data_IF_534751400847
#
_entry.id   IF_534751400847
#
_cell.length_a   1.000
_cell.length_b   1.000
_cell.length_c   1.000
_cell.angle_alpha   90.00
_cell.angle_beta   90.00
_cell.angle_gamma   90.00
#
_symmetry.space_group_name_H-M   'P 1'
#
loop_
_entity.id
_entity.type
_entity.pdbx_description
1 polymer ?
#
# COMPACT_ATOMS: atom_id res chain seq x y z
N UNK A 1 13.29 33.33 6.63
CA UNK A 1 12.77 34.54 6.82
C UNK A 1 11.42 34.57 5.13
N UNK A 2 11.91 34.74 3.95
CA UNK A 2 11.53 34.74 2.93
C UNK A 2 9.90 33.87 2.84
N UNK A 3 10.76 32.59 3.08
CA UNK A 3 9.58 31.63 2.37
C UNK A 3 8.24 31.75 3.53
N UNK A 4 8.48 32.15 4.91
CA UNK A 4 7.15 31.93 5.74
C UNK A 4 6.69 33.08 5.35
N UNK A 5 7.43 33.91 4.67
CA UNK A 5 6.40 35.69 4.66
C UNK A 5 5.54 35.33 3.28
N UNK A 6 6.26 34.73 2.38
CA UNK A 6 5.54 33.82 1.07
C UNK A 6 4.66 33.28 1.78
N UNK A 7 4.55 31.97 2.47
CA UNK A 7 3.60 31.13 2.94
C UNK A 7 1.99 31.81 3.57
N UNK A 8 2.29 33.14 4.23
CA UNK A 8 1.61 33.55 5.23
C UNK A 8 0.58 34.07 4.26
N UNK A 9 1.49 34.84 3.05
CA UNK A 9 0.74 35.75 1.82
C UNK A 9 -0.17 34.71 0.92
N UNK A 10 0.64 33.66 1.21
CA UNK A 10 -0.48 32.62 -0.11
C UNK A 10 -1.88 32.25 0.61
N UNK A 11 -1.61 32.16 2.27
CA UNK A 11 -3.07 31.66 3.30
C UNK A 11 -3.67 33.05 3.11
N UNK A 12 -3.37 34.30 3.45
CA UNK A 12 -4.03 35.62 3.70
C UNK A 12 -4.85 35.75 2.39
N UNK A 13 -3.94 35.65 0.98
CA UNK A 13 -4.81 35.61 -0.11
C UNK A 13 -6.55 35.09 -0.37
N UNK A 14 -7.47 35.71 -0.06
CA UNK A 14 -8.42 35.31 -0.51
C UNK A 14 -8.75 34.75 -1.87
N UNK A 15 -9.40 33.49 -1.68
CA UNK A 15 -9.29 32.53 -2.83
C UNK A 15 -10.70 33.32 -3.92
N UNK A 16 -10.53 33.64 -5.13
CA UNK A 16 -11.95 34.22 -5.85
C UNK A 16 -12.55 33.35 -5.81
N UNK A 17 -14.08 33.24 -5.42
CA UNK A 17 -15.31 32.13 -5.63
C UNK A 17 -14.76 32.14 -7.25
N UNK A 18 -14.82 30.62 -7.44
CA UNK A 18 -15.41 30.43 -8.88
C UNK A 18 -16.76 30.28 -9.28
N UNK A 19 -17.17 30.86 -10.37
CA UNK A 19 -18.65 30.50 -10.29
C UNK A 19 -18.79 29.02 -10.77
N UNK A 20 -20.33 28.65 -9.96
CA UNK A 20 -20.18 26.87 -10.50
C UNK A 20 -21.30 27.17 -11.51
N UNK A 21 -20.37 26.84 -12.91
CA UNK A 21 -21.19 26.46 -14.28
C UNK A 21 -21.66 24.69 -14.03
N UNK A 22 -22.59 25.01 -14.61
CA UNK A 22 -23.38 23.46 -14.75
C UNK A 22 -22.83 22.69 -15.54
N UNK A 23 -22.15 21.53 -14.94
CA UNK A 23 -21.46 20.87 -16.36
C UNK A 23 -22.45 19.80 -16.77
N UNK A 24 -23.25 20.14 -17.82
CA UNK A 24 -23.53 19.24 -18.79
C UNK A 24 -23.21 18.01 -19.78
N UNK A 25 -21.68 17.94 -19.34
CA UNK A 25 -20.88 16.81 -19.97
C UNK A 25 -20.98 16.15 -19.00
N UNK A 26 -20.77 15.82 -17.53
CA UNK A 26 -20.69 15.27 -16.42
C UNK A 26 -20.91 14.03 -16.62
N UNK A 27 -21.70 13.64 -17.07
CA UNK A 27 -21.74 11.76 -17.57
C UNK A 27 -21.33 11.26 -18.77
N UNK A 28 -20.10 11.74 -19.30
CA UNK A 28 -19.49 11.47 -20.97
C UNK A 28 -18.10 11.47 -20.12
N UNK A 29 -17.94 9.99 -20.11
CA UNK A 29 -16.15 9.22 -19.86
C UNK A 29 -15.39 9.85 -21.48
N UNK A 30 -14.22 9.83 -20.56
CA UNK A 30 -13.25 10.68 -21.68
C UNK A 30 -13.31 11.78 -22.25
N UNK A 31 -14.02 13.06 -21.50
CA UNK A 31 -14.33 13.98 -22.41
C UNK A 31 -13.11 15.19 -22.61
N UNK A 32 -11.69 14.53 -22.10
CA UNK A 32 -10.79 15.75 -22.45
C UNK A 32 -9.66 14.71 -23.33
N UNK A 33 -9.21 15.19 -24.29
CA UNK A 33 -8.56 14.36 -25.13
C UNK A 33 -7.21 14.25 -24.53
N UNK A 34 -6.16 13.19 -24.89
CA UNK A 34 -5.17 12.17 -24.84
C UNK A 34 -4.00 13.35 -24.53
N UNK A 35 -4.22 14.53 -25.04
CA UNK A 35 -3.35 15.98 -25.10
C UNK A 35 -3.24 16.42 -23.60
N UNK A 36 -4.44 16.36 -23.16
CA UNK A 36 -4.57 17.54 -21.95
C UNK A 36 -4.27 16.12 -20.58
N UNK A 37 -4.07 14.90 -20.44
CA UNK A 37 -3.89 14.50 -19.53
C UNK A 37 -1.70 14.54 -19.15
N UNK A 38 -1.76 14.28 -18.44
CA UNK A 38 -0.05 14.74 -17.73
C UNK A 38 0.41 13.41 -18.25
N UNK A 39 1.24 13.46 -19.12
CA UNK A 39 2.01 11.88 -19.30
C UNK A 39 2.76 11.53 -18.32
N UNK A 40 2.23 10.10 -17.38
CA UNK A 40 2.87 9.59 -16.27
C UNK A 40 4.45 9.92 -15.97
N UNK A 41 5.25 9.52 -17.42
CA UNK A 41 6.78 9.83 -17.32
C UNK A 41 7.42 10.94 -17.15
N UNK A 42 6.10 12.42 -16.70
CA UNK A 42 6.33 13.63 -16.42
C UNK A 42 5.98 13.90 -15.07
N UNK A 43 5.77 13.29 -14.05
CA UNK A 43 5.34 13.13 -12.75
C UNK A 43 6.58 13.11 -12.09
N UNK A 44 7.23 12.31 -12.36
CA UNK A 44 8.55 12.69 -11.51
C UNK A 44 9.39 13.50 -11.67
N UNK A 45 9.66 14.71 -12.67
CA UNK A 45 9.51 16.15 -12.36
C UNK A 45 9.33 17.02 -11.54
N UNK A 46 7.91 16.82 -10.86
CA UNK A 46 7.18 17.40 -9.62
C UNK A 46 6.89 16.95 -8.64
N UNK A 47 7.84 15.60 -8.11
CA UNK A 47 8.10 15.13 -7.06
C UNK A 47 8.20 16.17 -5.71
N UNK A 48 8.40 17.29 -5.67
CA UNK A 48 8.33 18.37 -5.04
C UNK A 48 7.23 18.79 -4.80
N UNK A 49 5.90 18.95 -5.63
CA UNK A 49 4.80 19.89 -6.41
C UNK A 49 3.74 19.52 -6.05
N UNK A 50 3.73 18.10 -6.61
CA UNK A 50 2.27 17.63 -6.48
C UNK A 50 1.92 16.68 -4.92
N UNK A 51 1.03 16.96 -4.60
CA UNK A 51 0.27 16.46 -2.95
C UNK A 51 0.56 14.90 -3.02
N UNK A 52 1.36 14.37 -2.27
CA UNK A 52 1.74 12.53 -1.92
C UNK A 52 0.44 12.33 -2.31
N UNK A 53 -0.87 12.60 -2.04
CA UNK A 53 -1.86 12.25 -2.13
C UNK A 53 -2.70 11.81 -3.26
N UNK A 54 -1.82 12.22 -5.13
CA UNK A 54 -1.63 12.24 -5.97
C UNK A 54 -0.92 11.40 -6.92
N UNK A 55 -0.22 10.77 -6.06
CA UNK A 55 0.85 9.30 -6.79
C UNK A 55 -0.06 8.45 -7.19
N UNK A 56 -0.43 8.35 -8.56
CA UNK A 56 -1.25 7.02 -9.19
C UNK A 56 -0.42 6.05 -8.57
N UNK A 57 -0.68 4.85 -8.15
CA UNK A 57 -0.37 3.77 -7.15
C UNK A 57 0.62 3.52 -8.67
N UNK A 58 2.22 3.02 -8.61
CA UNK A 58 2.47 2.84 -9.30
C UNK A 58 2.39 1.12 -9.43
N UNK A 59 1.09 0.56 -10.35
CA UNK A 59 1.45 -0.53 -10.16
C UNK A 59 2.46 -1.35 -11.08
N UNK A 60 2.94 -1.84 -10.04
CA UNK A 60 4.32 -3.41 -10.01
C UNK A 60 3.12 -4.24 -10.95
N UNK A 61 3.85 -5.14 -11.67
CA UNK A 61 3.75 -6.12 -12.28
C UNK A 61 3.32 -6.80 -11.20
N UNK A 62 1.57 -7.69 -11.94
CA UNK A 62 1.46 -8.75 -10.40
C UNK A 62 2.48 -9.82 -10.40
N UNK A 63 2.86 -9.64 -9.10
CA UNK A 63 3.54 -10.97 -8.52
C UNK A 63 2.55 -12.09 -8.02
N UNK A 64 2.19 -13.21 -8.82
CA UNK A 64 1.25 -14.11 -8.36
C UNK A 64 2.46 -14.74 -7.29
N UNK A 65 3.25 -15.21 -7.15
CA UNK A 65 3.88 -15.89 -5.75
C UNK A 65 3.88 -15.22 -4.40
N UNK A 66 4.12 -13.74 -4.94
CA UNK A 66 4.49 -12.87 -3.92
C UNK A 66 2.83 -12.77 -3.30
N UNK A 67 1.53 -11.79 -3.87
CA UNK A 67 0.61 -12.53 -3.41
C UNK A 67 -0.31 -13.67 -2.67
N UNK A 68 -0.08 -14.58 -3.78
CA UNK A 68 -0.02 -16.13 -3.12
C UNK A 68 0.37 -15.94 -1.40
N UNK A 69 1.77 -16.05 -1.34
CA UNK A 69 2.49 -15.76 0.08
C UNK A 69 1.58 -14.75 1.24
N UNK A 70 1.59 -13.97 0.30
CA UNK A 70 0.40 -12.95 1.44
C UNK A 70 -0.59 -13.64 2.34
N UNK A 71 -1.71 -14.52 1.35
CA UNK A 71 -2.34 -15.04 0.98
C UNK A 71 -2.21 -15.92 2.53
N UNK A 72 -1.39 -16.59 2.37
CA UNK A 72 -0.85 -17.69 2.82
C UNK A 72 -1.09 -17.25 4.29
N UNK A 73 -0.15 -16.08 4.80
CA UNK A 73 0.53 -15.81 5.99
C UNK A 73 -1.01 -15.07 6.90
N UNK A 74 -2.33 -14.26 5.91
CA UNK A 74 -2.95 -14.15 6.77
C UNK A 74 -3.95 -15.26 6.89
N UNK A 75 -3.72 -16.65 5.92
CA UNK A 75 -4.91 -17.93 6.74
C UNK A 75 -4.19 -18.47 7.41
N UNK A 76 -2.58 -18.51 7.62
CA UNK A 76 -1.95 -18.89 8.68
C UNK A 76 -2.43 -17.65 10.68
N UNK A 77 -2.41 -16.60 10.11
CA UNK A 77 -2.76 -15.26 11.15
C UNK A 77 -4.06 -15.64 11.82
N UNK A 78 -5.00 -16.21 10.37
CA UNK A 78 -7.11 -16.29 11.40
C UNK A 78 -6.66 -17.55 11.69
N UNK A 79 -6.29 -18.52 11.53
CA UNK A 79 -5.76 -20.34 12.35
C UNK A 79 -5.40 -20.04 13.06
N UNK A 80 -4.81 -19.03 13.45
CA UNK A 80 -3.90 -18.58 14.96
C UNK A 80 -4.33 -17.92 15.87
N UNK A 81 -5.96 -17.12 15.52
CA UNK A 81 -6.68 -16.55 16.43
C UNK A 81 -7.67 -17.41 16.81
N UNK A 82 -7.59 -18.43 16.09
CA UNK A 82 -8.81 -19.52 16.39
C UNK A 82 -8.99 -20.34 17.94
N UNK A 83 -9.52 -20.91 18.46
CA UNK A 83 -9.56 -21.38 19.94
C UNK A 83 -8.91 -22.37 19.94
N UNK A 84 -7.77 -22.94 20.64
CA UNK A 84 -7.00 -24.06 20.92
C UNK A 84 -8.12 -25.45 21.15
N UNK A 85 -9.47 -24.95 21.15
CA UNK A 85 -10.89 -26.28 21.32
C UNK A 85 -11.51 -26.99 20.22
N UNK A 86 -11.09 -25.57 19.03
CA UNK A 86 -11.95 -25.86 18.14
C UNK A 86 -11.34 -26.51 16.51
N UNK A 87 -9.98 -26.30 16.77
CA UNK A 87 -9.11 -26.93 15.68
C UNK A 87 -7.97 -27.79 16.65
N UNK A 88 -8.32 -29.33 16.02
CA UNK A 88 -7.51 -30.30 16.62
C UNK A 88 -5.75 -30.09 16.45
N UNK A 89 -5.40 -31.56 16.35
CA UNK A 89 -3.67 -31.80 16.25
C UNK A 89 -3.64 -31.40 14.53
N UNK A 90 -4.18 -30.53 13.70
CA UNK A 90 -3.81 -30.89 12.59
C UNK A 90 -2.54 -29.80 12.17
N UNK A 91 -1.59 -30.61 11.64
CA UNK A 91 -0.69 -30.46 11.05
C UNK A 91 -0.69 -29.35 9.76
N UNK A 92 -0.24 -28.48 9.93
CA UNK A 92 0.12 -26.84 9.43
C UNK A 92 1.14 -26.87 8.90
N UNK A 93 1.48 -26.53 7.25
CA UNK A 93 3.02 -25.27 7.15
C UNK A 93 2.91 -24.42 6.68
N UNK A 94 4.23 -23.70 7.49
CA UNK A 94 4.87 -22.04 6.66
C UNK A 94 5.30 -22.27 5.92
N UNK A 95 4.82 -21.89 4.91
CA UNK A 95 5.93 -21.81 3.30
C UNK A 95 6.92 -20.60 3.19
N UNK A 96 6.53 -19.65 4.46
CA UNK A 96 7.84 -18.45 4.44
C UNK A 96 9.18 -19.68 4.84
N UNK A 97 8.80 -20.56 5.93
CA UNK A 97 9.68 -20.63 6.76
C UNK A 97 10.43 -22.10 6.72
N UNK A 98 9.36 -23.17 5.72
CA UNK A 98 9.62 -24.39 5.27
C UNK A 98 9.41 -25.37 6.87
N UNK A 99 8.71 -24.72 7.24
CA UNK A 99 8.57 -25.36 9.08
C UNK A 99 6.75 -26.11 8.87
N UNK A 100 6.80 -27.49 9.32
CA UNK A 100 5.78 -28.17 9.74
C UNK A 100 5.82 -27.87 11.02
N UNK A 101 4.16 -27.46 11.45
CA UNK A 101 3.88 -27.26 12.56
C UNK A 101 2.73 -28.12 13.15
N UNK A 102 2.25 -28.73 14.64
CA UNK A 102 1.18 -29.56 14.64
C UNK A 102 0.56 -28.77 15.86
N UNK A 103 -0.79 -28.72 15.46
CA UNK A 103 -1.80 -27.98 16.31
C UNK A 103 -1.12 -26.30 16.45
N UNK A 104 -2.45 -25.36 16.95
CA UNK A 104 -2.63 -24.42 16.65
C UNK A 104 -1.20 -22.89 17.93
N UNK A 105 -1.30 -24.16 18.97
CA UNK A 105 -0.05 -23.36 19.98
C UNK A 105 1.59 -23.44 19.51
N UNK A 106 1.47 -24.10 18.66
CA UNK A 106 3.11 -24.64 17.88
C UNK A 106 2.53 -23.08 16.69
N UNK A 107 1.58 -23.28 16.01
CA UNK A 107 1.56 -22.37 15.21
C UNK A 107 1.74 -20.64 16.35
N UNK A 108 1.19 -20.72 16.97
CA UNK A 108 0.85 -19.05 17.71
C UNK A 108 2.64 -18.79 17.93
N UNK A 109 3.14 -19.82 18.75
CA UNK A 109 4.62 -19.52 19.09
C UNK A 109 5.12 -19.63 18.08
N UNK A 110 5.36 -19.71 16.72
CA UNK A 110 5.97 -19.71 15.31
C UNK A 110 5.92 -18.09 14.72
N UNK A 111 4.54 -18.15 14.76
CA UNK A 111 4.12 -16.64 14.20
C UNK A 111 4.75 -15.77 15.19
N UNK A 112 5.22 -15.87 16.26
CA UNK A 112 5.70 -14.89 16.98
C UNK A 112 6.83 -14.57 17.29
N UNK A 113 7.47 -15.88 16.41
CA UNK A 113 9.20 -15.98 16.42
C UNK A 113 9.60 -15.07 16.03
N UNK A 114 10.88 -14.55 16.29
CA UNK A 114 11.73 -13.59 15.71
C UNK A 114 12.28 -13.93 14.39
N UNK A 115 12.36 -15.38 13.99
CA UNK A 115 12.56 -16.20 13.07
C UNK A 115 11.58 -15.39 11.65
N UNK A 116 10.50 -15.75 12.18
CA UNK A 116 9.14 -15.92 11.54
C UNK A 116 9.07 -14.15 11.29
N UNK A 117 8.99 -13.61 11.97
CA UNK A 117 8.96 -11.93 11.94
C UNK A 117 9.84 -11.12 11.10
N UNK A 118 11.15 -11.84 11.37
CA UNK A 118 11.96 -11.08 10.28
C UNK A 118 11.35 -10.78 8.92
N UNK A 119 11.79 -13.05 8.77
CA UNK A 119 11.35 -13.30 7.00
C UNK A 119 9.94 -12.74 7.00
N UNK A 120 8.99 -12.29 7.62
CA UNK A 120 7.83 -11.75 6.90
C UNK A 120 8.01 -10.11 6.77
N UNK A 121 9.24 -8.98 7.72
CA UNK A 121 9.25 -8.02 7.20
C UNK A 121 9.92 -8.23 5.88
N UNK A 122 11.12 -8.81 5.70
CA UNK A 122 11.68 -8.67 4.07
C UNK A 122 10.95 -9.13 3.30
N UNK A 123 9.24 -9.74 3.25
CA UNK A 123 9.36 -9.73 2.30
C UNK A 123 7.66 -8.43 1.89
N UNK A 124 7.66 -7.94 3.36
CA UNK A 124 6.64 -6.39 3.06
C UNK A 124 7.77 -5.33 2.72
N UNK A 125 8.69 -5.72 3.26
CA UNK A 125 9.58 -4.42 3.07
C UNK A 125 10.62 -4.20 1.67
N UNK A 126 10.45 -5.33 1.20
CA UNK A 126 10.75 -5.47 -0.15
C UNK A 126 10.21 -4.22 -1.38
N UNK A 127 8.84 -3.64 -0.47
CA UNK A 127 8.04 -2.59 -1.50
C UNK A 127 8.59 -1.27 -0.98
N UNK A 128 9.97 -1.27 -0.04
CA UNK A 128 10.42 -0.05 0.25
C UNK A 128 11.86 0.67 -0.21
N UNK A 129 12.53 0.01 -0.96
CA UNK A 129 13.83 -0.38 -1.54
C UNK A 129 14.17 0.55 -2.16
N UNK A 130 13.28 1.96 -2.83
CA UNK A 130 13.82 2.53 -3.86
C UNK A 130 13.47 3.76 -3.78
N UNK A 131 14.22 4.59 -2.27
CA UNK A 131 13.88 5.92 -2.14
C UNK A 131 15.30 6.51 -1.33
N UNK A 132 16.16 5.88 -1.68
CA UNK A 132 17.85 7.21 -1.37
C UNK A 132 18.13 7.06 -3.11
N UNK A 133 17.86 8.56 -3.51
CA UNK A 133 18.90 9.08 -4.38
C UNK A 133 17.60 10.07 -4.78
#
# INVERSE_FOLDING_TARGET
LKVKELLFSLMSKKREIIPKEPDYRSMKWGRYPDTEFMKPDQVDNYKKIIYKLHHALLLHPRDDAHEEMIRHLKELSRIAALHPKTSGYEEMECNLCGQKLLGILHLRNHITSAYHLNRENDILSGDNELDDF
#
